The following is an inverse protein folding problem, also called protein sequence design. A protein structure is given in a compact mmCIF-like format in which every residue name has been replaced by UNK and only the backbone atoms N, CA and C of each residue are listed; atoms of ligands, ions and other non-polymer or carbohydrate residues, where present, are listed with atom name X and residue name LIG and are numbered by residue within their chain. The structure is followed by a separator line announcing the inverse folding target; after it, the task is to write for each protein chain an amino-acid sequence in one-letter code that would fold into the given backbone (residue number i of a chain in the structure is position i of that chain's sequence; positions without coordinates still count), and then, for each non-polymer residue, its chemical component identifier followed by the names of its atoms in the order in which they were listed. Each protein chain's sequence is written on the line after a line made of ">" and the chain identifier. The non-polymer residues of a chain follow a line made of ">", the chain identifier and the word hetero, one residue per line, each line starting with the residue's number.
data_IF_315890659273
#
_entry.id   IF_315890659273
#
_cell.length_a   1.000
_cell.length_b   1.000
_cell.length_c   1.000
_cell.angle_alpha   90.00
_cell.angle_beta   90.00
_cell.angle_gamma   90.00
#
_symmetry.space_group_name_H-M   'P 1'
#
loop_
_entity.id
_entity.type
_entity.pdbx_description
1 polymer ?
#
# COMPACT_ATOMS: atom_id res chain seq x y z
N UNK A 1 -4.37 30.74 20.08
CA UNK A 1 -5.12 30.84 18.60
C UNK A 1 -6.66 31.38 19.41
N UNK A 2 -7.06 32.37 18.69
CA UNK A 2 -8.46 33.22 19.76
C UNK A 2 -9.44 32.64 19.36
N UNK A 3 -10.93 32.40 19.96
CA UNK A 3 -11.73 32.10 20.07
C UNK A 3 -12.27 32.31 18.95
N UNK A 4 -12.49 33.64 18.61
CA UNK A 4 -13.04 34.76 17.44
C UNK A 4 -12.41 34.26 16.27
N UNK A 5 -11.29 33.50 15.54
CA UNK A 5 -11.22 33.31 14.42
C UNK A 5 -12.07 32.06 14.33
N UNK A 6 -12.38 30.85 14.87
CA UNK A 6 -13.31 29.61 15.15
C UNK A 6 -14.88 29.76 15.02
N UNK A 7 -15.25 31.37 14.96
CA UNK A 7 -16.56 31.48 14.78
C UNK A 7 -16.69 32.07 13.58
N UNK A 8 -15.16 33.13 12.59
CA UNK A 8 -15.55 33.36 11.11
C UNK A 8 -15.40 32.33 10.09
N UNK A 9 -14.33 31.33 10.48
CA UNK A 9 -14.31 29.93 9.79
C UNK A 9 -15.32 29.37 9.91
N UNK A 10 -16.06 29.32 10.98
CA UNK A 10 -17.48 28.58 11.08
C UNK A 10 -18.78 29.32 10.23
N UNK A 11 -18.40 30.50 10.33
CA UNK A 11 -19.46 31.44 9.47
C UNK A 11 -19.15 31.52 7.81
N UNK A 12 -17.88 31.65 7.37
CA UNK A 12 -17.75 31.06 6.41
C UNK A 12 -18.12 30.01 5.32
N UNK A 13 -17.40 28.74 6.30
CA UNK A 13 -17.99 27.21 5.78
C UNK A 13 -19.46 27.41 5.86
N UNK A 14 -20.04 27.65 7.05
CA UNK A 14 -21.79 27.96 6.54
C UNK A 14 -22.39 28.57 5.62
N UNK A 15 -21.74 30.05 5.38
CA UNK A 15 -22.32 30.76 4.58
C UNK A 15 -22.33 30.65 2.86
N UNK A 16 -20.93 29.28 2.74
CA UNK A 16 -20.90 29.03 1.21
C UNK A 16 -21.90 27.84 1.03
N UNK A 17 -21.65 26.99 2.32
CA UNK A 17 -22.93 25.97 2.17
C UNK A 17 -24.11 26.16 1.69
N UNK A 18 -24.55 27.18 2.08
CA UNK A 18 -26.26 27.97 1.99
C UNK A 18 -26.40 28.83 0.53
N UNK A 19 -25.07 29.65 0.31
CA UNK A 19 -24.91 29.86 -1.33
C UNK A 19 -25.27 28.63 -2.35
N UNK A 20 -24.45 27.22 -1.85
CA UNK A 20 -24.28 26.02 -2.67
C UNK A 20 -26.12 25.70 -2.91
N UNK A 21 -26.36 25.81 -1.73
CA UNK A 21 -27.78 24.83 -1.87
C UNK A 21 -28.79 26.21 -2.42
N UNK A 22 -28.84 26.80 -2.61
CA UNK A 22 -29.53 28.25 -2.85
C UNK A 22 -29.13 27.89 -4.82
N UNK A 23 -28.05 27.97 -4.94
CA UNK A 23 -27.47 27.97 -6.54
C UNK A 23 -27.82 26.32 -6.85
N UNK A 24 -28.23 25.54 -6.48
CA UNK A 24 -28.72 24.03 -6.61
C UNK A 24 -30.08 24.31 -6.20
N UNK A 25 -30.63 24.65 -5.93
CA UNK A 25 -32.42 24.26 -5.56
C UNK A 25 -32.66 25.48 -6.65
N UNK A 26 -32.43 26.70 -6.96
CA UNK A 26 -32.29 27.37 -8.19
C UNK A 26 -32.34 26.59 -9.53
N UNK A 27 -30.89 25.68 -9.89
CA UNK A 27 -30.70 25.03 -10.90
C UNK A 27 -31.55 23.68 -10.87
N UNK A 28 -32.38 23.43 -9.86
CA UNK A 28 -33.27 22.23 -10.04
C UNK A 28 -34.45 22.74 -10.23
N UNK A 29 -35.20 24.19 -10.18
CA UNK A 29 -35.80 24.00 -10.66
C UNK A 29 -36.57 25.04 -11.94
N UNK A 30 -35.02 24.85 -12.50
CA UNK A 30 -35.16 25.04 -14.25
C UNK A 30 -34.51 23.63 -14.87
N UNK A 31 -35.72 22.36 -15.27
CA UNK A 31 -35.75 21.34 -16.00
C UNK A 31 -34.59 21.20 -17.15
N UNK A 32 -33.41 22.24 -17.24
CA UNK A 32 -32.62 22.09 -18.38
C UNK A 32 -31.24 21.59 -17.52
N UNK A 33 -30.84 21.21 -16.33
CA UNK A 33 -29.86 20.89 -15.78
C UNK A 33 -30.03 19.91 -15.49
N UNK A 34 -31.11 18.82 -15.77
CA UNK A 34 -30.90 17.60 -15.14
C UNK A 34 -29.59 16.50 -15.39
N UNK A 35 -28.63 16.83 -16.13
CA UNK A 35 -27.74 15.77 -16.74
C UNK A 35 -26.59 16.56 -16.19
N UNK A 36 -26.47 17.84 -15.20
CA UNK A 36 -25.29 17.91 -14.72
C UNK A 36 -24.87 17.31 -13.36
N UNK A 37 -25.57 17.33 -12.48
CA UNK A 37 -25.50 16.31 -11.20
C UNK A 37 -25.36 14.66 -11.55
N UNK A 38 -25.81 14.53 -12.58
CA UNK A 38 -25.78 12.88 -12.72
C UNK A 38 -24.33 12.48 -13.59
N UNK A 39 -24.07 13.61 -14.42
CA UNK A 39 -22.07 13.82 -14.99
C UNK A 39 -21.56 13.86 -13.47
N UNK A 40 -21.61 14.73 -12.91
CA UNK A 40 -20.46 15.07 -11.36
C UNK A 40 -21.03 13.98 -10.12
N UNK A 41 -21.78 13.45 -10.40
CA UNK A 41 -22.69 11.87 -9.38
C UNK A 41 -21.25 10.48 -10.03
N UNK A 42 -21.68 10.42 -11.26
CA UNK A 42 -20.99 9.10 -12.21
C UNK A 42 -19.27 9.68 -12.00
N UNK A 43 -18.96 10.92 -12.47
CA UNK A 43 -17.23 11.02 -11.95
C UNK A 43 -16.96 11.06 -10.93
N UNK A 44 -17.80 11.25 -9.82
CA UNK A 44 -17.33 11.10 -8.41
C UNK A 44 -16.78 9.56 -8.08
N UNK A 45 -17.65 9.03 -8.54
CA UNK A 45 -18.27 7.60 -8.54
C UNK A 45 -16.99 6.99 -8.85
N UNK A 46 -16.71 7.24 -10.42
CA UNK A 46 -15.19 6.13 -10.70
C UNK A 46 -13.85 7.00 -10.57
N UNK A 47 -14.14 8.11 -9.90
CA UNK A 47 -12.83 8.79 -9.15
C UNK A 47 -12.93 7.71 -7.68
N UNK A 48 -13.98 7.48 -7.14
CA UNK A 48 -14.14 6.69 -5.70
C UNK A 48 -13.73 4.99 -5.89
N UNK A 49 -14.05 4.08 -7.88
CA UNK A 49 -13.45 3.48 -7.73
C UNK A 49 -11.89 3.25 -8.05
N UNK A 50 -11.89 4.26 -8.66
CA UNK A 50 -10.28 4.16 -9.12
C UNK A 50 -9.41 4.23 -7.58
N UNK A 51 -9.97 5.15 -6.77
CA UNK A 51 -9.01 5.87 -5.52
C UNK A 51 -9.05 4.13 -4.93
N UNK A 52 -10.34 3.70 -4.44
CA UNK A 52 -10.43 2.34 -4.04
C UNK A 52 -9.50 0.77 -4.08
N UNK A 53 -9.34 1.58 -5.55
CA UNK A 53 -8.22 0.06 -6.32
C UNK A 53 -6.70 0.52 -5.43
N UNK A 54 -6.42 1.70 -5.84
CA UNK A 54 -5.30 2.52 -5.51
C UNK A 54 -4.57 2.12 -4.17
N UNK A 55 -6.11 2.40 -2.78
CA UNK A 55 -6.03 1.69 -1.64
C UNK A 55 -5.37 0.39 -1.36
N UNK A 56 -6.11 -0.49 -2.26
CA UNK A 56 -6.49 -1.95 -2.05
C UNK A 56 -4.47 -2.19 -2.20
N UNK A 57 -4.08 -2.31 -3.63
CA UNK A 57 -3.15 -2.28 -3.88
C UNK A 57 -1.84 -1.91 -2.73
N UNK A 58 -2.29 -0.61 -2.17
CA UNK A 58 -0.97 -0.09 -0.89
C UNK A 58 -0.99 -0.99 0.45
N UNK A 59 -2.59 -1.61 0.34
CA UNK A 59 -2.81 -2.17 1.52
C UNK A 59 -1.94 -3.73 1.54
N UNK A 60 -1.94 -4.52 0.38
CA UNK A 60 -1.81 -5.72 -0.05
C UNK A 60 0.06 -5.25 -0.26
N UNK A 61 0.74 -4.37 -0.63
CA UNK A 61 2.53 -3.86 0.15
C UNK A 61 2.60 -3.79 0.64
N UNK A 62 2.02 -3.32 1.50
CA UNK A 62 2.32 -3.02 3.54
C UNK A 62 2.26 -4.44 4.09
N UNK A 63 1.36 -5.01 3.86
CA UNK A 63 1.10 -6.17 4.29
C UNK A 63 2.58 -7.54 3.96
N UNK A 64 2.66 -7.49 2.69
CA UNK A 64 4.02 -8.36 1.62
C UNK A 64 4.98 -7.52 2.65
N UNK A 65 5.11 -6.04 2.56
CA UNK A 65 6.23 -5.42 3.30
C UNK A 65 6.59 -6.05 4.65
N UNK A 66 5.58 -6.24 5.50
CA UNK A 66 5.38 -6.65 7.13
C UNK A 66 6.23 -8.31 7.11
N UNK A 67 5.41 -8.88 5.98
CA UNK A 67 6.16 -10.19 5.97
C UNK A 67 7.40 -10.18 6.06
N UNK A 68 8.00 -9.58 4.80
CA UNK A 68 9.15 -9.38 4.62
C UNK A 68 10.36 -9.19 5.85
N UNK A 69 9.86 -7.99 6.29
CA UNK A 69 10.65 -7.56 7.62
C UNK A 69 10.59 -8.42 9.07
N UNK A 70 9.81 -9.74 9.16
CA UNK A 70 9.91 -10.12 9.61
C UNK A 70 10.89 -11.29 9.32
N UNK A 71 10.47 -12.04 7.92
CA UNK A 71 11.55 -12.92 7.57
C UNK A 71 12.64 -12.64 7.57
N UNK A 72 13.55 -11.15 7.26
CA UNK A 72 14.59 -10.27 6.91
C UNK A 72 15.20 -10.78 8.43
N UNK A 73 14.64 -10.50 9.64
CA UNK A 73 14.95 -10.56 10.56
C UNK A 73 15.57 -11.81 11.31
N UNK A 74 14.38 -12.20 10.84
CA UNK A 74 14.72 -14.36 11.10
C UNK A 74 15.91 -14.73 10.40
N UNK A 75 16.26 -14.03 8.80
CA UNK A 75 17.26 -14.24 8.57
C UNK A 75 18.65 -14.11 9.47
N UNK A 76 18.49 -12.29 9.66
CA UNK A 76 19.46 -12.00 10.52
C UNK A 76 19.94 -12.96 11.63
N UNK A 77 18.80 -12.96 12.55
CA UNK A 77 18.87 -14.27 13.84
C UNK A 77 19.59 -15.40 13.62
N UNK A 78 19.44 -15.58 12.12
CA UNK A 78 19.59 -17.16 11.97
C UNK A 78 20.71 -17.09 11.88
N UNK A 79 21.73 -15.97 10.83
CA UNK A 79 23.14 -15.80 10.96
C UNK A 79 23.67 -15.57 12.33
N UNK A 80 23.08 -14.79 12.97
CA UNK A 80 23.40 -14.58 14.38
C UNK A 80 23.78 -15.89 15.29
N UNK A 81 23.80 -16.85 14.98
CA UNK A 81 23.18 -18.39 15.47
C UNK A 81 24.02 -19.05 14.78
N UNK A 82 24.60 -18.53 13.86
CA UNK A 82 25.13 -19.53 12.58
C UNK A 82 26.52 -18.36 12.25
N UNK A 83 27.21 -18.05 13.23
CA UNK A 83 28.53 -17.48 12.98
C UNK A 83 28.38 -15.97 12.00
N UNK A 84 27.69 -15.80 11.54
CA UNK A 84 26.91 -14.62 10.75
C UNK A 84 26.86 -15.29 9.36
N UNK A 85 26.94 -16.33 9.46
CA UNK A 85 26.08 -16.65 8.05
C UNK A 85 24.62 -17.02 7.43
N UNK A 86 23.80 -16.22 7.00
CA UNK A 86 22.35 -16.13 6.62
C UNK A 86 21.82 -17.54 5.84
N UNK A 87 20.76 -18.20 6.16
CA UNK A 87 20.25 -19.20 6.15
C UNK A 87 20.14 -19.35 4.55
N UNK A 88 20.43 -20.50 3.66
CA UNK A 88 20.37 -20.97 2.59
C UNK A 88 19.68 -20.83 1.60
N UNK A 89 18.04 -21.12 2.57
CA UNK A 89 17.20 -21.41 1.91
C UNK A 89 16.21 -20.62 2.90
N UNK A 90 14.71 -20.44 2.47
CA UNK A 90 13.60 -20.12 3.58
C UNK A 90 13.02 -21.12 4.35
N UNK A 91 13.54 -22.58 3.73
CA UNK A 91 12.79 -23.36 4.01
C UNK A 91 14.01 -23.61 5.43
N UNK A 92 15.45 -23.44 5.53
CA UNK A 92 16.31 -23.32 6.90
C UNK A 92 15.31 -22.99 7.92
N UNK A 93 14.47 -21.60 7.91
CA UNK A 93 13.78 -21.19 9.09
C UNK A 93 12.73 -21.80 9.46
N UNK A 94 12.31 -22.90 8.42
CA UNK A 94 11.36 -23.80 9.45
C UNK A 94 11.76 -24.78 10.24
N UNK A 95 11.07 -25.31 11.01
CA UNK A 95 9.86 -24.79 11.95
C UNK A 95 10.51 -23.95 12.61
N UNK A 96 11.64 -23.86 12.76
CA UNK A 96 12.38 -23.20 14.72
C UNK A 96 11.57 -21.43 14.72
N UNK A 97 11.61 -20.78 13.41
CA UNK A 97 11.30 -19.50 13.53
C UNK A 97 10.00 -19.18 12.71
N UNK A 98 9.80 -19.72 12.27
CA UNK A 98 8.37 -19.92 11.19
C UNK A 98 7.17 -21.27 11.50
N UNK A 99 6.34 -20.72 11.82
CA UNK A 99 5.60 -22.50 10.93
C UNK A 99 5.27 -22.12 9.81
N UNK A 100 4.63 -21.17 9.05
CA UNK A 100 4.75 -20.94 7.56
C UNK A 100 5.35 -19.85 7.31
N UNK A 101 5.95 -19.79 6.18
CA UNK A 101 6.40 -19.20 5.57
C UNK A 101 5.30 -17.93 4.93
N UNK A 102 5.09 -16.29 5.19
CA UNK A 102 4.40 -14.89 5.52
C UNK A 102 3.96 -15.28 3.69
N UNK A 103 2.70 -15.13 3.57
CA UNK A 103 2.20 -15.43 1.95
C UNK A 103 2.36 -13.31 1.62
N UNK A 104 3.02 -13.59 0.04
CA UNK A 104 3.04 -12.16 -0.71
C UNK A 104 1.80 -11.82 -1.09
N UNK A 105 0.73 -11.63 -0.70
CA UNK A 105 -0.52 -11.06 -1.29
C UNK A 105 -0.63 -9.99 -2.49
N UNK A 106 0.39 -9.82 -2.68
CA UNK A 106 0.77 -8.27 -3.96
C UNK A 106 -0.05 -8.78 -5.38
N UNK A 107 0.00 -10.19 -5.42
CA UNK A 107 -0.54 -10.62 -6.41
C UNK A 107 -0.71 -12.49 -6.86
N UNK A 108 -1.79 -12.88 -7.37
CA UNK A 108 -1.98 -14.35 -6.89
C UNK A 108 -0.84 -15.14 -6.99
N UNK A 109 -0.16 -16.18 -5.94
CA UNK A 109 0.78 -16.97 -6.06
C UNK A 109 1.91 -16.20 -5.93
N UNK A 110 1.93 -15.25 -6.00
CA UNK A 110 3.38 -14.53 -5.65
C UNK A 110 3.75 -14.78 -4.25
N UNK A 111 5.27 -15.42 -3.81
CA UNK A 111 5.85 -16.38 -2.95
C UNK A 111 6.89 -15.05 -2.51
N UNK A 112 7.57 -14.80 -1.26
CA UNK A 112 8.90 -14.68 -0.86
C UNK A 112 9.51 -15.78 -1.41
N UNK A 113 10.46 -14.86 -1.64
CA UNK A 113 11.88 -15.33 -2.35
C UNK A 113 13.00 -14.79 -1.68
N UNK A 114 14.17 -15.35 -2.05
CA UNK A 114 15.47 -15.28 -1.10
C UNK A 114 16.42 -14.99 -2.66
N UNK A 115 17.37 -13.92 -2.88
CA UNK A 115 18.47 -13.75 -3.56
C UNK A 115 19.53 -13.35 -2.93
N UNK A 116 20.56 -13.89 -3.19
CA UNK A 116 21.72 -14.16 -2.36
C UNK A 116 22.73 -13.59 -3.67
N UNK A 117 23.40 -12.53 -2.56
CA UNK A 117 25.52 -12.22 -2.92
C UNK A 117 25.96 -12.48 -2.01
N UNK A 118 27.40 -13.41 -2.02
CA UNK A 118 27.90 -13.51 -1.22
C UNK A 118 28.06 -13.50 -0.09
N UNK A 119 27.61 -11.91 0.64
CA UNK A 119 27.60 -11.39 2.18
C UNK A 119 26.30 -10.67 2.51
N UNK A 120 25.65 -10.75 1.27
CA UNK A 120 24.50 -10.01 1.20
C UNK A 120 22.63 -10.71 1.01
N UNK A 121 21.78 -10.64 1.49
CA UNK A 121 20.90 -11.08 0.87
C UNK A 121 19.63 -10.13 0.79
N UNK A 122 18.67 -10.58 -0.33
CA UNK A 122 17.79 -9.84 -0.80
C UNK A 122 16.56 -10.55 -0.28
N UNK A 123 15.41 -10.30 -0.07
CA UNK A 123 14.15 -10.69 0.17
C UNK A 123 13.45 -10.32 -0.33
N UNK A 124 12.51 -10.59 -1.69
CA UNK A 124 11.34 -10.26 -2.16
C UNK A 124 10.24 -10.72 -2.12
N UNK A 125 9.34 -10.38 -2.93
CA UNK A 125 7.68 -10.76 -2.94
C UNK A 125 7.52 -10.79 -4.37
N UNK A 126 8.32 -12.01 -4.71
CA UNK A 126 8.29 -12.02 -6.26
C UNK A 126 6.71 -12.49 -6.55
N UNK A 127 5.85 -12.16 -7.64
CA UNK A 127 4.90 -12.56 -8.38
C UNK A 127 5.49 -13.03 -9.26
N UNK A 128 4.37 -13.12 -10.44
CA UNK A 128 4.74 -14.38 -11.55
C UNK A 128 5.29 -13.89 -12.67
N UNK A 129 5.79 -12.60 -12.60
CA UNK A 129 7.04 -11.91 -13.47
C UNK A 129 8.51 -12.00 -13.61
N UNK A 130 8.88 -13.05 -12.44
CA UNK A 130 10.44 -13.10 -12.22
C UNK A 130 11.36 -13.89 -13.10
N UNK A 131 10.55 -14.39 -13.65
CA UNK A 131 11.14 -14.82 -15.01
C UNK A 131 11.81 -14.44 -16.31
N UNK A 132 11.92 -12.95 -16.54
CA UNK A 132 11.87 -12.21 -17.12
C UNK A 132 13.14 -11.39 -17.08
N UNK A 133 14.18 -11.74 -15.75
CA UNK A 133 15.43 -11.10 -15.97
C UNK A 133 15.52 -10.16 -15.09
N UNK A 134 15.02 -9.99 -14.18
CA UNK A 134 15.02 -9.40 -12.61
C UNK A 134 13.74 -9.03 -11.58
N UNK A 135 14.02 -8.48 -10.63
CA UNK A 135 13.15 -8.10 -9.22
C UNK A 135 12.37 -7.09 -10.11
N UNK A 136 11.10 -7.89 -10.42
CA UNK A 136 9.93 -6.62 -10.65
C UNK A 136 9.68 -4.86 -10.20
N UNK A 137 10.04 -4.50 -10.45
CA UNK A 137 10.08 -2.88 -10.23
C UNK A 137 8.63 -2.87 -9.43
N UNK A 138 8.45 -2.28 -8.41
CA UNK A 138 6.88 -1.64 -7.38
C UNK A 138 6.93 -2.78 -6.75
N UNK A 139 7.61 -3.79 -6.35
CA UNK A 139 7.39 -4.74 -5.47
C UNK A 139 8.16 -5.01 -3.90
N UNK A 140 7.83 -4.65 -3.44
CA UNK A 140 8.45 -4.42 -1.78
C UNK A 140 9.78 -5.68 -1.91
N UNK A 141 10.82 -5.17 -1.19
CA UNK A 141 12.17 -6.10 -0.83
C UNK A 141 12.30 -5.47 0.34
N UNK A 142 13.36 -7.06 0.90
CA UNK A 142 14.00 -6.31 2.05
C UNK A 142 15.57 -6.68 2.00
N UNK A 143 16.52 -5.79 2.58
CA UNK A 143 18.07 -5.62 2.37
C UNK A 143 18.43 -5.77 4.03
N UNK A 144 19.14 -6.13 4.48
CA UNK A 144 19.63 -5.87 5.78
C UNK A 144 20.19 -4.41 5.84
N UNK A 145 20.81 -3.63 4.81
CA UNK A 145 21.40 -2.71 5.16
C UNK A 145 20.29 -1.33 5.07
N UNK A 146 18.79 -1.93 4.15
CA UNK A 146 18.24 -0.90 3.71
C UNK A 146 16.95 -1.37 4.84
N UNK A 147 16.62 -2.31 5.09
CA UNK A 147 15.38 -2.89 5.72
C UNK A 147 14.06 -3.22 4.74
N UNK A 148 13.13 -2.93 4.95
CA UNK A 148 11.99 -3.16 3.92
C UNK A 148 11.82 -1.92 3.10
N UNK A 149 12.23 -1.91 1.98
CA UNK A 149 11.33 -0.79 0.99
C UNK A 149 10.16 -1.22 0.38
N UNK A 150 9.34 -0.14 0.28
CA UNK A 150 8.13 -0.14 -0.55
C UNK A 150 8.04 1.06 -1.30
N UNK A 151 8.42 0.56 -2.82
CA UNK A 151 8.30 1.53 -3.57
C UNK A 151 6.19 1.70 -4.53
N UNK A 152 6.08 2.27 -4.52
CA UNK A 152 4.52 2.58 -4.88
C UNK A 152 4.49 2.82 -6.45
#
# INVERSE_FOLDING_TARGET
>A
MSPAFLLVVQLILGGTGLIGLLWFWKAARQRRFAALPLGILLLSLVLAIVASGWRNRALLALECADGLQSLGLAMELYAQNHQGTPAHTLDDLLPFYFDELPVCSLEDGSVPTLERSESNFTLVCAGRHRGLGGTPEGFPRYTPSLGVQVRP
#
